data_IF_452217907746
#
_entry.id   IF_452217907746
#
_cell.length_a   1.000
_cell.length_b   1.000
_cell.length_c   1.000
_cell.angle_alpha   90.00
_cell.angle_beta   90.00
_cell.angle_gamma   90.00
#
_symmetry.space_group_name_H-M   'P 1'
#
loop_
_entity.id
_entity.type
_entity.pdbx_description
1 polymer ?
#
# COMPACT_ATOMS: atom_id res chain seq x y z
N UNK A 1 21.09 -2.49 -53.54
CA UNK A 1 21.70 -3.04 -52.52
C UNK A 1 21.79 -3.10 -51.18
N UNK A 2 21.54 -2.06 -50.46
CA UNK A 2 21.76 -2.31 -48.86
C UNK A 2 20.70 -2.93 -48.51
N UNK A 3 19.09 -2.88 -49.09
CA UNK A 3 18.34 -4.13 -48.47
C UNK A 3 18.53 -5.71 -48.50
N UNK A 4 19.13 -6.06 -49.45
CA UNK A 4 19.27 -7.25 -50.05
C UNK A 4 20.37 -7.95 -49.13
N UNK A 5 21.06 -6.91 -48.43
CA UNK A 5 22.64 -7.40 -47.47
C UNK A 5 21.92 -7.43 -46.13
N UNK A 6 20.76 -6.67 -45.60
CA UNK A 6 20.37 -6.86 -44.29
C UNK A 6 19.87 -7.79 -44.39
N UNK A 7 18.58 -8.63 -45.62
CA UNK A 7 18.06 -9.97 -45.54
C UNK A 7 18.98 -10.96 -45.22
N UNK A 8 19.98 -10.57 -45.87
CA UNK A 8 21.12 -12.36 -45.35
C UNK A 8 21.43 -12.07 -44.22
N UNK A 9 22.23 -10.97 -43.43
CA UNK A 9 22.56 -10.72 -42.55
C UNK A 9 21.26 -11.43 -41.17
N UNK A 10 20.01 -11.65 -41.57
CA UNK A 10 19.12 -12.33 -40.45
C UNK A 10 18.77 -13.27 -40.61
N UNK A 11 18.97 -13.86 -41.98
CA UNK A 11 18.59 -15.58 -42.21
C UNK A 11 19.62 -16.16 -41.44
N UNK A 12 21.45 -15.43 -41.32
CA UNK A 12 22.32 -16.11 -40.88
C UNK A 12 22.37 -16.01 -39.41
N UNK A 13 21.54 -14.65 -39.00
CA UNK A 13 21.48 -14.66 -37.37
C UNK A 13 20.67 -15.46 -36.75
N UNK A 14 19.50 -15.92 -37.99
CA UNK A 14 18.32 -16.94 -37.05
C UNK A 14 19.02 -18.69 -37.13
N UNK A 15 20.15 -18.69 -38.27
CA UNK A 15 20.55 -19.64 -38.20
C UNK A 15 21.50 -20.61 -36.84
N UNK A 16 22.14 -19.45 -36.60
CA UNK A 16 23.17 -19.25 -35.54
C UNK A 16 22.34 -19.63 -34.04
N UNK A 17 21.10 -19.07 -34.00
CA UNK A 17 20.79 -18.71 -32.81
C UNK A 17 21.16 -17.72 -31.47
N UNK A 18 21.62 -16.70 -32.32
CA UNK A 18 22.11 -15.34 -32.21
C UNK A 18 20.86 -14.69 -32.25
N UNK A 19 20.08 -15.20 -31.19
CA UNK A 19 18.84 -13.25 -30.98
C UNK A 19 19.20 -12.75 -30.39
N UNK A 20 19.78 -11.52 -31.19
CA UNK A 20 19.92 -10.11 -31.36
C UNK A 20 18.36 -9.80 -31.31
N UNK A 21 18.21 -9.19 -30.15
CA UNK A 21 16.54 -8.68 -29.67
C UNK A 21 16.24 -7.84 -30.11
N UNK A 22 15.19 -8.15 -31.56
CA UNK A 22 14.29 -7.66 -32.10
C UNK A 22 13.39 -7.47 -31.56
N UNK A 23 13.12 -5.98 -31.04
CA UNK A 23 12.19 -5.77 -30.23
C UNK A 23 11.61 -4.61 -31.69
N UNK A 24 10.38 -5.70 -32.01
CA UNK A 24 8.79 -5.54 -32.95
C UNK A 24 8.34 -4.91 -32.40
N UNK A 25 7.85 -3.88 -32.48
CA UNK A 25 6.47 -2.65 -32.59
C UNK A 25 5.35 -3.27 -32.79
N UNK A 26 5.15 -4.55 -31.76
CA UNK A 26 3.26 -4.32 -32.03
C UNK A 26 2.54 -4.07 -30.36
N UNK A 27 2.61 -2.72 -29.87
CA UNK A 27 1.72 -2.11 -28.67
C UNK A 27 1.02 -0.44 -29.34
N UNK A 28 0.27 -0.53 -30.09
CA UNK A 28 -0.35 0.78 -30.02
C UNK A 28 -0.96 1.06 -29.00
N UNK A 29 -0.32 1.17 -27.67
CA UNK A 29 -0.83 2.04 -26.68
C UNK A 29 -0.45 3.46 -26.46
N UNK A 30 -1.08 3.89 -27.44
CA UNK A 30 -1.60 5.91 -26.94
C UNK A 30 -2.39 6.41 -26.35
N UNK A 31 -1.52 6.29 -24.91
CA UNK A 31 -1.81 7.29 -23.88
C UNK A 31 -0.61 7.56 -23.52
N UNK A 32 0.26 8.51 -23.22
CA UNK A 32 1.45 9.23 -22.89
C UNK A 32 0.86 9.38 -21.24
N UNK A 33 1.80 9.20 -20.88
CA UNK A 33 2.06 8.93 -19.58
C UNK A 33 1.31 9.80 -18.21
N UNK A 34 0.98 10.02 -17.55
CA UNK A 34 0.51 10.65 -16.22
C UNK A 34 1.80 11.14 -15.91
N UNK A 35 2.05 12.29 -16.04
CA UNK A 35 3.09 13.42 -15.96
C UNK A 35 2.22 14.33 -14.78
N UNK A 36 2.19 14.15 -13.89
CA UNK A 36 1.97 15.07 -12.25
C UNK A 36 0.33 14.58 -11.95
N UNK A 37 -0.14 13.48 -10.77
CA UNK A 37 -1.11 13.52 -10.41
C UNK A 37 -0.91 12.53 -9.65
N UNK A 38 0.45 12.57 -8.56
CA UNK A 38 0.36 11.95 -7.55
C UNK A 38 -0.50 12.57 -6.60
N UNK A 39 -1.92 12.06 -6.91
CA UNK A 39 -3.34 12.32 -6.15
C UNK A 39 -3.82 10.80 -5.90
N UNK A 40 -3.17 10.12 -5.20
CA UNK A 40 -3.65 9.87 -4.13
C UNK A 40 -5.04 9.35 -4.07
N UNK A 41 -5.92 8.84 -4.68
CA UNK A 41 -6.97 7.65 -4.56
C UNK A 41 -7.04 6.67 -4.18
N UNK A 42 -5.49 6.10 -3.38
CA UNK A 42 -5.22 4.70 -3.44
C UNK A 42 -5.29 4.90 -1.54
N UNK A 43 -6.38 4.86 -1.15
CA UNK A 43 -6.64 4.86 0.39
C UNK A 43 -7.63 5.25 1.08
N UNK A 44 -7.88 4.92 2.69
CA UNK A 44 -8.74 5.00 3.08
C UNK A 44 -9.34 7.16 3.24
N UNK A 45 -8.52 7.92 2.79
CA UNK A 45 -8.79 8.92 2.62
C UNK A 45 -9.67 9.26 1.60
N UNK A 46 -9.66 8.49 0.56
CA UNK A 46 -10.30 8.33 -0.95
C UNK A 46 -11.51 7.65 -0.99
N UNK A 47 -11.62 6.47 -0.44
CA UNK A 47 -12.20 5.48 0.06
C UNK A 47 -12.24 4.60 1.75
N UNK A 48 -13.00 6.20 2.35
CA UNK A 48 -13.37 5.63 4.10
C UNK A 48 -13.85 4.21 4.54
N UNK A 49 -14.83 4.18 3.61
CA UNK A 49 -15.95 2.51 3.25
C UNK A 49 -14.51 0.78 3.53
N UNK A 50 -14.01 1.09 2.85
CA UNK A 50 -12.46 0.03 2.41
C UNK A 50 -11.99 -0.28 4.18
N UNK A 51 -11.96 0.84 5.06
CA UNK A 51 -11.53 0.50 6.36
C UNK A 51 -12.83 -0.18 7.07
N UNK A 52 -13.81 -0.65 6.44
CA UNK A 52 -15.20 -1.77 7.02
C UNK A 52 -14.93 -3.16 6.32
N UNK A 53 -13.74 -3.46 5.34
CA UNK A 53 -14.29 -4.47 4.80
C UNK A 53 -13.43 -5.87 6.16
N UNK A 54 -13.67 -6.98 5.83
CA UNK A 54 -13.36 -7.37 6.24
C UNK A 54 -11.73 -8.17 5.74
N UNK A 55 -10.69 -8.44 7.28
CA UNK A 55 -9.18 -8.45 6.92
C UNK A 55 -8.82 -6.46 6.67
N UNK A 56 -9.53 -5.43 6.57
CA UNK A 56 -8.84 -4.40 7.23
C UNK A 56 -8.03 -4.15 8.80
N UNK A 57 -6.95 -3.36 9.26
CA UNK A 57 -6.78 -3.21 10.34
C UNK A 57 -7.97 -2.76 11.39
N UNK A 58 -8.80 -1.87 11.12
CA UNK A 58 -9.51 -1.12 11.89
C UNK A 58 -10.61 -0.45 10.86
N UNK A 59 -11.64 0.04 11.27
CA UNK A 59 -12.75 0.64 10.86
C UNK A 59 -12.33 2.58 10.41
N UNK A 60 -11.55 2.80 10.98
CA UNK A 60 -11.06 4.18 11.06
C UNK A 60 -9.93 4.62 10.04
N UNK A 61 -10.16 5.86 9.78
CA UNK A 61 -9.07 5.97 9.01
C UNK A 61 -8.72 7.33 9.50
N UNK A 62 -7.10 7.03 9.67
CA UNK A 62 -6.15 7.79 10.14
C UNK A 62 -5.20 8.04 8.66
N UNK A 63 -4.58 9.01 8.12
CA UNK A 63 -3.42 9.73 7.37
C UNK A 63 -3.28 8.70 6.57
N UNK A 64 -4.81 8.35 5.78
CA UNK A 64 -5.02 7.22 4.51
C UNK A 64 -4.29 5.59 5.06
N UNK A 65 -4.55 5.61 6.14
CA UNK A 65 -4.48 4.00 6.25
C UNK A 65 -5.65 3.87 7.58
N UNK A 66 -6.10 3.06 7.34
CA UNK A 66 -7.48 1.79 8.34
C UNK A 66 -6.31 1.62 9.60
N UNK A 67 -7.16 2.44 10.76
CA UNK A 67 -6.58 1.94 12.21
C UNK A 67 -7.68 1.36 12.87
N UNK A 68 -8.19 0.66 14.55
CA UNK A 68 -8.93 0.71 15.36
C UNK A 68 -8.11 1.52 16.05
N UNK A 69 -9.07 2.65 16.45
CA UNK A 69 -8.67 3.55 17.68
C UNK A 69 -9.03 3.07 18.81
N UNK A 70 -9.83 2.00 18.82
CA UNK A 70 -10.06 1.57 20.52
C UNK A 70 -9.45 0.71 20.93
N UNK A 71 -8.13 0.27 19.94
CA UNK A 71 -7.04 -0.44 20.86
C UNK A 71 -5.81 -0.29 20.07
N UNK A 72 -5.44 0.49 18.96
CA UNK A 72 -4.48 1.09 18.69
C UNK A 72 -3.51 1.64 19.48
N UNK A 73 -2.45 1.24 20.16
CA UNK A 73 -1.76 2.38 21.25
C UNK A 73 -1.34 3.24 20.69
N UNK A 74 -0.76 3.90 19.25
CA UNK A 74 -0.47 4.96 18.48
C UNK A 74 -1.99 6.22 18.20
N UNK A 75 -2.70 5.37 17.81
CA UNK A 75 -3.99 6.33 17.49
C UNK A 75 -5.62 6.25 18.42
N UNK A 76 -4.87 5.93 20.19
CA UNK A 76 -5.91 5.55 20.94
C UNK A 76 -7.22 6.48 20.75
N UNK A 77 -8.47 6.51 20.78
CA UNK A 77 -9.41 7.43 20.65
C UNK A 77 -9.52 8.42 19.83
N UNK A 78 -8.07 8.89 18.97
CA UNK A 78 -8.62 9.48 17.76
C UNK A 78 -7.01 9.57 16.90
N UNK A 79 -6.99 9.74 16.20
CA UNK A 79 -5.42 9.76 15.03
C UNK A 79 -4.45 10.52 16.00
N UNK A 80 -3.36 9.87 15.85
CA UNK A 80 -1.91 10.59 16.61
C UNK A 80 -2.54 10.70 17.93
N UNK A 81 -3.08 9.85 18.61
CA UNK A 81 -2.96 10.15 20.07
C UNK A 81 -2.67 8.89 20.07
N UNK A 82 -0.72 8.59 20.86
CA UNK A 82 -0.45 7.63 21.06
C UNK A 82 -0.47 7.99 22.88
N UNK A 83 -0.56 6.72 23.27
CA UNK A 83 -0.86 6.29 24.61
C UNK A 83 0.61 6.36 25.36
N UNK A 84 0.92 7.24 26.61
CA UNK A 84 2.09 7.46 27.35
C UNK A 84 2.65 6.17 28.23
N UNK A 85 4.00 5.33 27.68
CA UNK A 85 3.85 4.39 28.07
C UNK A 85 3.93 4.59 30.39
N UNK A 86 3.33 3.93 30.54
CA UNK A 86 2.80 2.11 30.71
C UNK A 86 1.93 2.22 30.08
N UNK A 87 1.11 2.91 29.72
CA UNK A 87 -0.32 2.79 29.32
C UNK A 87 -0.56 2.53 28.27
N UNK A 88 -1.92 1.54 28.24
CA UNK A 88 -2.50 1.12 27.10
C UNK A 88 -3.79 1.31 26.96
N UNK A 89 -3.96 1.02 25.56
CA UNK A 89 -5.14 1.59 24.23
C UNK A 89 -6.52 0.45 25.03
N UNK A 90 -7.02 1.07 25.99
CA UNK A 90 -8.68 -0.12 26.00
C UNK A 90 -9.79 1.14 25.97
N UNK A 91 -10.15 0.54 24.43
CA UNK A 91 -11.47 1.06 24.01
C UNK A 91 -11.44 2.72 23.97
N UNK A 92 -10.15 3.05 23.35
CA UNK A 92 -10.05 4.23 23.18
C UNK A 92 -9.17 5.33 24.12
N UNK A 93 -9.61 4.81 25.39
CA UNK A 93 -8.91 5.21 26.11
C UNK A 93 -7.82 4.91 26.39
N UNK A 94 -6.67 5.66 26.75
CA UNK A 94 -5.40 5.04 27.56
C UNK A 94 -5.15 5.07 29.27
N UNK A 95 -5.26 4.06 29.47
CA UNK A 95 -5.26 3.19 30.68
C UNK A 95 -3.85 2.54 30.82
N UNK A 96 -3.25 2.80 32.29
CA UNK A 96 -2.68 1.74 32.93
C UNK A 96 -2.92 0.67 33.47
N UNK A 97 -2.26 -0.37 32.92
CA UNK A 97 -2.58 -1.82 32.88
C UNK A 97 -2.02 -2.10 34.96
N UNK A 98 -1.19 -1.64 35.29
CA UNK A 98 -0.27 -2.08 36.46
C UNK A 98 -1.49 -1.30 37.90
N UNK A 99 -1.86 0.00 37.35
CA UNK A 99 -2.24 0.78 38.70
C UNK A 99 -4.13 0.71 38.74
N UNK A 100 -4.85 0.58 37.48
CA UNK A 100 -5.74 0.79 37.29
C UNK A 100 -6.92 -0.57 37.68
N UNK A 101 -7.35 -0.27 38.98
CA UNK A 101 -8.47 -1.74 39.61
C UNK A 101 -9.24 -1.78 38.38
N UNK A 102 -10.14 -1.62 37.72
CA UNK A 102 -10.91 -2.08 36.61
C UNK A 102 -10.24 -2.59 35.24
N UNK A 103 -9.20 -2.94 35.45
CA UNK A 103 -7.98 -2.42 34.34
C UNK A 103 -6.89 -3.63 34.67
N UNK A 104 -6.55 -4.07 35.52
CA UNK A 104 -5.59 -4.66 36.12
C UNK A 104 -4.94 -5.93 35.27
N UNK A 105 -3.56 -5.95 34.59
CA UNK A 105 -3.48 -7.32 33.81
C UNK A 105 -3.53 -6.92 32.29
N UNK A 106 -5.28 -6.35 31.93
CA UNK A 106 -5.71 -6.58 30.89
C UNK A 106 -7.15 -5.65 31.01
N UNK A 107 -7.21 -5.08 29.71
CA UNK A 107 -8.45 -4.65 29.42
C UNK A 107 -9.67 -4.94 30.22
N UNK A 108 -10.45 -4.28 30.70
CA UNK A 108 -11.88 -4.66 31.18
C UNK A 108 -11.78 -6.34 32.42
N UNK A 109 -10.64 -6.15 33.08
CA UNK A 109 -10.49 -7.24 34.10
C UNK A 109 -11.50 -7.29 35.19
#
# INVERSE_FOLDING_TARGET
>A
MRSSVLIMICLVLCLIGLSTSFSDQHHRRSRLLSEYSMDSRTGCTANPAACRLLGSPGPDCCGNTCVNLLSDGENCGRCRHRCRYPQSCCGGECVDLSRNWKHCGRCYN
#
